data_IF_252738273199
#
_entry.id   IF_252738273199
#
_cell.length_a   1.000
_cell.length_b   1.000
_cell.length_c   1.000
_cell.angle_alpha   90.00
_cell.angle_beta   90.00
_cell.angle_gamma   90.00
#
_symmetry.space_group_name_H-M   'P 1'
#
loop_
_entity.id
_entity.type
_entity.pdbx_description
1 polymer ?
#
# COMPACT_ATOMS: atom_id res chain seq x y z
N UNK A 1 -4.84 -5.30 -11.70
CA UNK A 1 -5.67 -3.88 -12.70
C UNK A 1 -6.61 -4.31 -13.73
N UNK A 2 -6.82 -5.08 -13.78
CA UNK A 2 -7.86 -5.25 -15.68
C UNK A 2 -6.68 -5.23 -16.66
N UNK A 3 -5.99 -4.64 -17.28
CA UNK A 3 -4.97 -4.34 -18.06
C UNK A 3 -3.62 -3.82 -17.26
N UNK A 4 -2.92 -3.90 -18.63
CA UNK A 4 -1.83 -3.09 -17.71
C UNK A 4 -2.00 -1.36 -17.84
N UNK A 5 -1.27 -1.01 -17.34
CA UNK A 5 -1.28 0.60 -17.54
C UNK A 5 0.21 1.59 -16.72
N UNK A 6 0.61 2.43 -17.05
CA UNK A 6 1.12 3.22 -16.51
C UNK A 6 1.01 4.01 -15.01
N UNK A 7 1.19 3.60 -14.16
CA UNK A 7 1.20 3.99 -12.71
C UNK A 7 2.18 4.42 -12.07
N UNK A 8 2.75 5.62 -11.32
CA UNK A 8 3.12 6.49 -10.33
C UNK A 8 3.26 5.67 -9.20
N UNK A 9 2.38 5.17 -8.39
CA UNK A 9 2.32 4.43 -7.11
C UNK A 9 1.02 3.70 -6.62
N UNK A 10 0.76 3.92 -5.61
CA UNK A 10 -0.18 3.47 -4.56
C UNK A 10 -0.76 4.12 -3.29
N UNK A 11 -2.27 4.35 -3.53
CA UNK A 11 -2.52 5.15 -1.85
C UNK A 11 -2.80 4.01 -1.32
N UNK A 12 -2.78 4.02 0.25
CA UNK A 12 -3.36 3.30 1.03
C UNK A 12 -3.92 4.23 1.93
N UNK A 13 -5.27 3.95 2.31
CA UNK A 13 -6.05 4.51 3.25
C UNK A 13 -6.78 3.92 4.60
N UNK A 14 -6.16 4.13 5.37
CA UNK A 14 -6.45 3.12 6.96
C UNK A 14 -7.85 3.46 7.28
N UNK A 15 -8.41 2.38 7.19
CA UNK A 15 -9.48 2.48 8.55
C UNK A 15 -9.85 3.65 9.40
N UNK A 16 -10.89 3.98 9.37
CA UNK A 16 -11.07 5.46 10.52
C UNK A 16 -11.91 5.32 11.36
N UNK A 17 -12.35 3.87 11.38
CA UNK A 17 -13.30 3.50 12.82
C UNK A 17 -12.78 2.38 13.37
N UNK A 18 -11.58 2.48 14.32
CA UNK A 18 -10.76 1.96 14.92
C UNK A 18 -11.39 1.58 16.00
N UNK A 19 -11.25 -0.16 16.13
CA UNK A 19 -11.47 -1.16 17.58
C UNK A 19 -10.54 -1.27 17.84
N UNK A 20 -10.44 -1.92 18.85
CA UNK A 20 -9.39 -2.01 19.85
C UNK A 20 -8.81 -3.25 19.69
N UNK A 21 -8.62 -4.28 18.06
CA UNK A 21 -7.94 -4.89 17.98
C UNK A 21 -7.50 -4.93 16.19
N UNK A 22 -7.71 -4.01 15.69
CA UNK A 22 -7.44 -3.60 14.59
C UNK A 22 -6.41 -2.15 14.41
N UNK A 23 -5.72 -2.41 13.83
CA UNK A 23 -4.44 -0.96 13.40
C UNK A 23 -3.77 -1.51 11.62
N UNK A 24 -3.56 0.13 11.13
CA UNK A 24 -2.96 -0.02 10.09
C UNK A 24 -1.91 -0.41 9.76
N UNK A 25 -1.00 -0.70 8.48
CA UNK A 25 0.29 -1.14 8.30
C UNK A 25 0.73 -0.36 8.93
N UNK A 26 2.11 -0.71 9.66
CA UNK A 26 2.89 -0.29 9.98
C UNK A 26 3.98 0.56 8.76
N UNK A 27 4.52 -0.18 7.96
CA UNK A 27 4.51 -0.17 6.74
C UNK A 27 4.71 -1.22 5.48
N UNK A 28 5.32 -1.15 4.43
CA UNK A 28 4.95 -1.64 3.07
C UNK A 28 6.40 -2.25 2.56
N UNK A 29 5.73 -2.96 1.46
CA UNK A 29 6.92 -3.21 0.19
C UNK A 29 6.25 -3.66 -0.69
N UNK A 30 5.96 -2.78 -1.63
CA UNK A 30 5.63 -2.85 -2.91
C UNK A 30 5.95 -3.34 -4.19
N UNK A 31 5.59 -4.48 -4.95
CA UNK A 31 6.39 -4.85 -5.92
C UNK A 31 5.24 -5.05 -7.40
N UNK A 32 5.65 -5.00 -8.17
CA UNK A 32 4.87 -4.51 -9.49
C UNK A 32 5.08 -5.44 -10.43
N UNK A 33 4.38 -6.29 -11.24
CA UNK A 33 4.15 -7.30 -12.55
C UNK A 33 3.18 -6.61 -13.57
N UNK A 34 3.39 -7.01 -14.23
CA UNK A 34 2.92 -7.49 -16.18
C UNK A 34 2.37 -8.48 -16.14
N UNK A 35 3.02 -9.58 -16.17
CA UNK A 35 2.67 -11.03 -15.98
C UNK A 35 2.16 -12.01 -15.26
N UNK A 36 1.98 -11.00 -13.69
CA UNK A 36 1.90 -11.84 -13.05
C UNK A 36 2.29 -13.09 -12.01
N UNK A 37 3.98 -13.17 -13.03
CA UNK A 37 4.89 -14.52 -12.54
C UNK A 37 6.06 -13.33 -11.69
N UNK A 38 6.77 -12.59 -12.74
CA UNK A 38 8.02 -11.78 -12.66
C UNK A 38 7.34 -10.85 -11.58
N UNK A 39 8.46 -10.94 -10.79
CA UNK A 39 8.20 -9.60 -9.68
C UNK A 39 8.91 -8.81 -9.58
N UNK A 40 8.93 -7.20 -9.70
CA UNK A 40 9.98 -6.50 -9.80
C UNK A 40 9.45 -5.28 -8.32
N UNK A 41 10.55 -4.84 -7.49
CA UNK A 41 10.45 -3.80 -6.28
C UNK A 41 9.80 -2.19 -7.00
N UNK A 42 9.20 -1.60 -6.29
CA UNK A 42 8.71 -0.12 -6.76
C UNK A 42 8.59 0.69 -5.85
N UNK A 43 8.28 -0.15 -4.28
CA UNK A 43 8.83 1.05 -3.58
C UNK A 43 8.89 -0.04 -2.27
N UNK A 44 9.51 0.25 -1.48
CA UNK A 44 9.78 -0.06 0.34
C UNK A 44 9.62 1.10 1.15
N UNK A 45 9.20 0.88 2.85
CA UNK A 45 9.09 2.06 3.72
C UNK A 45 8.34 1.82 4.42
N UNK A 46 7.82 2.94 5.59
CA UNK A 46 6.58 3.14 6.47
C UNK A 46 6.20 4.64 6.57
N UNK A 47 4.97 3.97 6.76
CA UNK A 47 3.25 5.28 6.95
C UNK A 47 3.74 5.91 7.82
N UNK A 48 3.79 6.86 7.45
CA UNK A 48 4.69 8.04 8.52
C UNK A 48 3.19 8.94 9.13
N UNK A 49 3.36 8.35 10.37
CA UNK A 49 2.06 8.29 11.73
C UNK A 49 0.82 8.28 11.16
N UNK A 50 0.91 7.11 10.78
CA UNK A 50 -0.53 6.61 9.99
C UNK A 50 -1.64 5.82 11.34
N UNK A 51 -0.92 5.53 12.41
CA UNK A 51 -2.07 5.10 13.15
C UNK A 51 -2.85 6.41 13.77
N UNK A 52 -1.79 7.84 13.74
CA UNK A 52 -2.72 9.08 14.25
C UNK A 52 -3.73 9.82 12.93
N UNK A 53 -2.73 10.02 12.29
CA UNK A 53 -3.20 10.45 11.74
C UNK A 53 -4.75 10.46 10.66
N UNK A 54 -4.58 9.00 10.55
CA UNK A 54 -5.67 8.04 9.78
C UNK A 54 -6.00 8.54 8.39
N UNK A 55 -5.80 9.77 7.65
CA UNK A 55 -5.11 10.05 6.49
C UNK A 55 -4.89 8.78 5.44
N UNK A 56 -5.52 9.35 3.83
CA UNK A 56 -5.01 8.40 2.92
C UNK A 56 -3.26 8.94 2.44
N UNK A 57 -2.26 8.11 2.58
CA UNK A 57 -0.81 8.13 2.29
C UNK A 57 -0.66 7.64 0.61
N UNK A 58 0.02 8.68 0.08
CA UNK A 58 0.26 8.51 -1.21
C UNK A 58 1.82 7.68 -1.25
N UNK A 59 1.95 6.88 -1.89
CA UNK A 59 3.58 6.15 -2.28
C UNK A 59 3.69 6.04 -4.04
N UNK A 60 4.92 7.26 -3.61
CA UNK A 60 5.40 7.43 -5.00
C UNK A 60 6.35 6.13 -5.42
N UNK A 61 6.18 5.43 -6.59
CA UNK A 61 7.17 4.53 -7.12
C UNK A 61 8.68 5.35 -7.45
N UNK A 62 9.70 4.85 -7.63
CA UNK A 62 11.06 5.48 -8.31
C UNK A 62 10.61 6.26 -9.41
N UNK A 63 9.99 5.67 -10.25
CA UNK A 63 9.47 6.26 -11.38
C UNK A 63 8.12 5.68 -11.98
N UNK A 64 7.18 6.37 -12.77
CA UNK A 64 5.87 5.61 -13.16
C UNK A 64 6.55 4.84 -14.22
N UNK A 65 5.79 3.66 -14.10
CA UNK A 65 6.07 2.30 -15.15
C UNK A 65 5.08 1.32 -15.45
N UNK A 66 4.87 0.71 -16.35
CA UNK A 66 3.75 -0.27 -16.59
C UNK A 66 3.63 -1.36 -15.83
N UNK A 67 2.09 -1.35 -15.42
CA UNK A 67 2.15 -2.45 -14.03
C UNK A 67 0.48 -2.60 -14.25
N UNK A 68 0.22 -4.10 -14.21
CA UNK A 68 -0.82 -4.59 -14.25
C UNK A 68 -1.30 -5.50 -12.79
N UNK A 69 -0.45 -6.37 -12.34
CA UNK A 69 -0.41 -6.72 -10.69
C UNK A 69 0.30 -5.64 -9.91
N UNK A 70 -0.12 -5.06 -9.04
CA UNK A 70 0.36 -4.89 -7.33
C UNK A 70 0.06 -5.96 -6.01
N UNK A 71 1.61 -5.62 -5.77
CA UNK A 71 1.49 -6.58 -4.14
C UNK A 71 2.27 -6.07 -3.88
N UNK A 72 1.37 -5.69 -2.59
CA UNK A 72 1.62 -5.37 -1.16
C UNK A 72 2.05 -6.13 0.12
N UNK A 73 3.14 -6.14 0.77
CA UNK A 73 2.82 -7.07 1.84
C UNK A 73 3.15 -5.96 2.87
N UNK A 74 2.89 -6.30 4.20
CA UNK A 74 2.54 -5.91 5.22
C UNK A 74 3.26 -6.57 6.67
N UNK A 75 3.69 -6.67 6.79
CA UNK A 75 5.02 -6.94 8.02
C UNK A 75 4.58 -6.94 9.37
N UNK A 76 3.84 -5.80 9.96
CA UNK A 76 3.58 -5.44 11.01
C UNK A 76 2.55 -4.12 11.08
N UNK A 77 1.64 -4.27 12.20
CA UNK A 77 0.95 -3.50 12.87
C UNK A 77 1.24 -2.39 12.70
N UNK A 78 0.73 -0.46 12.84
CA UNK A 78 1.76 0.32 13.26
C UNK A 78 1.55 0.66 14.69
N UNK A 79 0.58 0.06 15.91
CA UNK A 79 0.21 -0.18 16.69
C UNK A 79 0.10 -1.93 17.27
N UNK A 80 0.24 -1.91 18.41
CA UNK A 80 0.44 -3.51 18.71
C UNK A 80 -1.67 -4.00 18.64
N UNK A 81 -1.44 -4.89 17.43
CA UNK A 81 -3.10 -4.97 17.30
C UNK A 81 -3.21 -6.48 16.43
N UNK A 82 -4.05 -7.38 16.76
CA UNK A 82 -4.25 -8.68 16.24
C UNK A 82 -4.72 -8.53 14.65
N UNK A 83 -5.36 -7.32 14.15
CA UNK A 83 -6.02 -7.23 12.65
C UNK A 83 -5.08 -6.11 12.24
N UNK A 84 -4.86 -5.88 10.51
CA UNK A 84 -4.54 -5.64 9.75
C UNK A 84 -5.76 -4.32 9.14
N UNK A 85 -5.65 -3.10 9.46
CA UNK A 85 -7.23 -2.19 9.08
C UNK A 85 -6.63 -1.09 8.13
N UNK A 86 -7.67 -1.63 6.91
CA UNK A 86 -7.23 -0.91 5.51
C UNK A 86 -8.70 -0.74 5.11
N UNK A 87 -9.24 0.50 4.88
CA UNK A 87 -10.25 0.90 4.32
C UNK A 87 -10.61 0.62 2.81
N UNK A 88 -9.01 1.47 1.78
CA UNK A 88 -8.86 1.37 0.51
C UNK A 88 -7.74 1.24 0.30
N UNK A 89 -7.14 0.69 -1.03
CA UNK A 89 -5.99 0.37 -2.01
C UNK A 89 -6.33 1.10 -3.12
N UNK A 90 -5.57 1.86 -3.50
CA UNK A 90 -5.39 2.71 -4.89
C UNK A 90 -4.18 2.63 -5.65
N UNK A 91 -3.92 3.00 -6.87
CA UNK A 91 -3.08 3.29 -7.78
C UNK A 91 -3.50 4.79 -8.45
N UNK A 92 -2.41 5.26 -9.00
CA UNK A 92 -2.25 6.25 -9.30
C UNK A 92 -1.53 6.46 -10.57
N UNK A 93 -1.79 7.39 -11.52
CA UNK A 93 -1.00 7.74 -12.77
C UNK A 93 -0.09 9.15 -12.57
N UNK A 94 -0.62 9.72 -11.53
CA UNK A 94 0.13 11.24 -11.21
C UNK A 94 0.36 11.80 -10.03
#
# INVERSE_FOLDING_TARGET
>A
MGKTQTVAGFSLTPWRHPDKVSAPPRGYTAETSTDGKTWTPAAQGEFQNIAYALSTQRIPFTTPRPVRYLRLTFAATAVPAQKLAIADVGAFTR
#
